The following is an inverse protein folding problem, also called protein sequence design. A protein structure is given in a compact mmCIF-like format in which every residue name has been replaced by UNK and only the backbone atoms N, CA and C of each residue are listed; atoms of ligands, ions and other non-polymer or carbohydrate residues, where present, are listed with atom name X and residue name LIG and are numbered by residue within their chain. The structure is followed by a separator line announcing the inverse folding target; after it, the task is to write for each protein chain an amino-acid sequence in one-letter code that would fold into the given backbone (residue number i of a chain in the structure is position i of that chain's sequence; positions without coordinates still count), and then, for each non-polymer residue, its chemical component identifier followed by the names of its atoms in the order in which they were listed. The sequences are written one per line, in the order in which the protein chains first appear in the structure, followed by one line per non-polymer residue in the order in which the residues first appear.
data_IF_263447237881
#
_entry.id   IF_263447237881
#
_cell.length_a   1.000
_cell.length_b   1.000
_cell.length_c   1.000
_cell.angle_alpha   90.00
_cell.angle_beta   90.00
_cell.angle_gamma   90.00
#
_symmetry.space_group_name_H-M   'P 1'
#
loop_
_entity.id
_entity.type
_entity.pdbx_description
1 polymer ?
#
# COMPACT_ATOMS: atom_id res chain seq x y z
N UNK A 1 16.80 -7.29 3.41
CA UNK A 1 17.07 -6.19 5.02
C UNK A 1 15.43 -5.92 5.07
N UNK A 2 14.74 -5.80 6.01
CA UNK A 2 12.99 -5.19 6.36
C UNK A 2 13.75 -3.64 7.16
N UNK A 3 12.78 -3.10 6.96
CA UNK A 3 12.31 -1.44 7.35
C UNK A 3 12.61 -1.59 8.72
N UNK A 4 12.24 -0.36 9.54
CA UNK A 4 11.99 -0.19 10.89
C UNK A 4 11.02 -0.74 11.40
N UNK A 5 9.70 -0.93 10.46
CA UNK A 5 8.48 -1.17 10.99
C UNK A 5 8.39 -2.86 11.40
N UNK A 6 8.87 -3.17 10.24
CA UNK A 6 8.49 -4.87 10.21
C UNK A 6 8.79 -5.22 11.43
N UNK A 7 10.11 -4.93 12.35
CA UNK A 7 10.61 -5.77 13.35
C UNK A 7 8.92 -5.37 14.89
N UNK A 8 8.89 -3.82 14.69
CA UNK A 8 7.70 -3.55 15.89
C UNK A 8 6.75 -4.07 15.39
N UNK A 9 6.04 -4.44 14.13
CA UNK A 9 4.90 -4.90 13.47
C UNK A 9 4.98 -6.44 14.13
N UNK A 10 5.70 -7.30 13.82
CA UNK A 10 6.41 -8.72 14.12
C UNK A 10 5.69 -8.84 15.57
N UNK A 11 7.04 -7.64 16.45
CA UNK A 11 6.37 -8.08 17.90
C UNK A 11 4.83 -8.08 18.61
N UNK A 12 4.57 -7.17 17.82
CA UNK A 12 2.63 -7.15 18.83
C UNK A 12 2.10 -7.47 18.03
N UNK A 13 2.09 -8.64 16.57
CA UNK A 13 1.34 -9.43 15.98
C UNK A 13 2.28 -10.33 15.22
N UNK A 14 3.24 -10.71 15.42
CA UNK A 14 4.03 -11.66 14.33
C UNK A 14 4.07 -13.11 15.34
N UNK A 15 2.93 -13.82 15.68
CA UNK A 15 2.57 -15.08 16.31
C UNK A 15 1.93 -15.94 16.59
N UNK A 16 1.28 -16.14 15.28
CA UNK A 16 -0.29 -16.36 15.49
C UNK A 16 -1.34 -16.12 16.69
N UNK A 17 -0.81 -14.28 17.15
CA UNK A 17 -1.20 -14.01 18.62
C UNK A 17 -2.72 -14.07 18.56
N UNK A 18 -3.30 -13.76 17.22
CA UNK A 18 -4.61 -13.49 16.79
C UNK A 18 -5.19 -13.89 15.59
N UNK A 19 -6.04 -14.51 15.56
CA UNK A 19 -6.48 -15.23 14.59
C UNK A 19 -7.32 -14.74 12.97
N UNK A 20 -6.85 -13.44 13.39
CA UNK A 20 -7.85 -12.73 12.05
C UNK A 20 -6.61 -11.72 11.95
N UNK A 21 -5.81 -11.42 12.78
CA UNK A 21 -4.50 -10.56 12.16
C UNK A 21 -3.09 -11.50 11.72
N UNK A 22 -3.42 -11.86 10.46
CA UNK A 22 -2.72 -12.66 9.65
C UNK A 22 -1.03 -12.11 9.34
N UNK A 23 -0.85 -11.51 10.08
CA UNK A 23 0.95 -11.14 10.06
C UNK A 23 1.80 -11.95 10.52
N UNK A 24 2.60 -12.25 8.82
CA UNK A 24 3.50 -13.63 8.89
C UNK A 24 5.12 -12.93 8.96
N UNK A 25 6.15 -13.68 9.86
CA UNK A 25 7.29 -13.24 9.45
C UNK A 25 7.96 -14.03 8.28
N UNK A 26 7.40 -15.30 8.16
CA UNK A 26 7.52 -15.92 6.53
C UNK A 26 6.05 -16.86 6.66
N UNK A 27 5.23 -16.70 5.53
CA UNK A 27 4.50 -17.87 5.77
C UNK A 27 4.71 -19.13 5.66
N UNK A 28 3.39 -19.71 7.12
CA UNK A 28 4.16 -20.92 7.46
C UNK A 28 4.27 -22.21 6.30
N UNK A 29 4.85 -22.94 5.65
CA UNK A 29 4.27 -24.47 4.90
C UNK A 29 3.06 -25.05 4.96
N UNK A 30 2.29 -24.99 5.86
CA UNK A 30 1.16 -25.51 6.20
C UNK A 30 -0.16 -24.50 5.90
N UNK A 31 0.04 -23.39 5.89
CA UNK A 31 -0.69 -22.53 5.48
C UNK A 31 -0.34 -22.12 3.80
N UNK A 32 0.48 -22.07 3.65
CA UNK A 32 0.95 -22.02 2.07
C UNK A 32 0.40 -22.93 1.36
N UNK A 33 0.44 -24.31 1.74
CA UNK A 33 -0.40 -25.37 1.25
C UNK A 33 -2.02 -25.44 0.79
N UNK A 34 -2.69 -24.45 1.55
CA UNK A 34 -4.20 -24.40 1.85
C UNK A 34 -4.43 -22.97 1.34
N UNK A 35 -3.35 -21.80 1.36
CA UNK A 35 -4.06 -20.34 0.82
C UNK A 35 -2.60 -19.73 0.50
N UNK A 36 -2.42 -19.84 -1.23
CA UNK A 36 -0.72 -18.96 -1.00
C UNK A 36 -1.55 -17.65 -1.17
N UNK A 37 -0.23 -16.77 -1.45
CA UNK A 37 -0.25 -15.15 -1.27
C UNK A 37 -1.18 -14.48 -1.39
N UNK A 38 -1.43 -14.65 -3.13
CA UNK A 38 -2.66 -14.05 -4.08
C UNK A 38 -3.50 -13.92 -2.96
N UNK A 39 -4.46 -15.50 -2.80
CA UNK A 39 -5.41 -15.67 -2.59
C UNK A 39 -5.45 -14.73 -0.89
N UNK A 40 -4.26 -15.06 0.20
CA UNK A 40 -4.45 -14.36 1.28
C UNK A 40 -4.87 -12.91 1.33
N UNK A 41 -4.41 -12.10 0.53
CA UNK A 41 -3.92 -11.04 -0.34
C UNK A 41 -6.09 -10.40 -0.67
N UNK A 42 -6.47 -11.40 -1.57
CA UNK A 42 -7.52 -11.36 -2.17
C UNK A 42 -8.90 -11.99 -1.00
N UNK A 43 -8.48 -12.23 -0.49
CA UNK A 43 -9.55 -12.16 1.44
C UNK A 43 -9.44 -11.57 2.05
N UNK A 44 -8.44 -10.48 2.05
CA UNK A 44 -8.58 -9.93 3.23
C UNK A 44 -8.94 -8.20 2.88
N UNK A 45 -9.25 -8.06 4.06
CA UNK A 45 -10.20 -6.61 3.88
C UNK A 45 -9.30 -5.53 3.93
N UNK A 46 -8.17 -5.42 4.78
CA UNK A 46 -7.50 -4.74 5.01
C UNK A 46 -5.30 -5.34 5.01
N UNK A 47 -4.93 -4.87 3.99
CA UNK A 47 -3.79 -5.41 3.26
C UNK A 47 -2.44 -4.42 4.41
N UNK A 48 -1.72 -4.73 5.06
CA UNK A 48 -0.73 -3.82 6.03
C UNK A 48 0.48 -3.52 5.19
N UNK A 49 0.85 -2.48 4.69
CA UNK A 49 2.24 -1.81 3.98
C UNK A 49 2.75 -1.09 5.23
N UNK A 50 3.70 -1.29 5.92
CA UNK A 50 4.35 -1.00 7.19
C UNK A 50 5.96 -0.47 5.80
N UNK A 51 6.52 0.65 6.41
CA UNK A 51 7.44 1.21 5.70
C UNK A 51 8.72 0.30 5.33
N UNK A 52 9.38 0.19 4.46
CA UNK A 52 10.38 -0.37 3.87
C UNK A 52 11.56 -0.19 4.51
N UNK A 53 12.89 -0.84 3.89
CA UNK A 53 13.96 -0.28 4.43
C UNK A 53 14.52 0.83 2.90
N UNK A 54 13.87 0.79 1.98
CA UNK A 54 14.17 1.87 0.76
C UNK A 54 12.65 2.43 1.17
N UNK A 55 12.08 3.34 0.47
CA UNK A 55 11.21 3.95 -0.13
C UNK A 55 10.18 3.11 -1.23
N UNK A 56 10.85 2.25 -1.81
CA UNK A 56 10.34 1.32 -2.82
C UNK A 56 9.74 0.32 -2.48
N UNK A 57 8.69 0.10 -2.07
CA UNK A 57 7.95 -0.96 -1.27
C UNK A 57 6.49 -2.20 -2.17
N UNK A 58 6.42 -2.88 -2.98
CA UNK A 58 5.79 -3.72 -3.55
C UNK A 58 4.12 -3.29 -3.29
N UNK A 59 4.34 -3.14 -1.80
CA UNK A 59 2.83 -3.87 -1.23
C UNK A 59 1.97 -2.74 -1.37
N UNK A 60 2.11 -1.28 -1.19
CA UNK A 60 0.71 -0.54 -1.42
C UNK A 60 0.69 -0.78 -2.87
N UNK A 61 1.13 -1.32 -3.71
CA UNK A 61 0.81 -1.46 -5.25
C UNK A 61 -0.10 -2.90 -5.45
N UNK A 62 0.53 -3.99 -4.67
CA UNK A 62 0.22 -5.53 -4.77
C UNK A 62 -1.42 -5.25 -3.91
N UNK A 63 -1.70 -4.44 -2.76
CA UNK A 63 -2.63 -3.95 -2.13
C UNK A 63 -3.51 -3.97 -2.94
N UNK A 64 -3.30 -3.11 -4.06
CA UNK A 64 -4.47 -2.33 -4.72
C UNK A 64 -4.68 -3.19 -6.02
N UNK A 65 -3.72 -3.47 -6.36
CA UNK A 65 -3.83 -4.98 -7.24
C UNK A 65 -4.54 -5.54 -7.11
N UNK A 66 -5.06 -6.33 -5.79
CA UNK A 66 -5.57 -7.32 -5.21
C UNK A 66 -6.89 -6.40 -4.57
N UNK A 67 -7.19 -5.28 -5.02
CA UNK A 67 -8.46 -4.83 -4.33
C UNK A 67 -8.69 -5.25 -2.68
N UNK A 68 -7.60 -4.99 -1.94
CA UNK A 68 -7.38 -5.21 -0.63
C UNK A 68 -6.90 -3.99 0.03
N UNK A 69 -8.07 -2.98 1.01
CA UNK A 69 -7.88 -1.91 1.12
C UNK A 69 -6.16 -1.33 1.92
N UNK A 70 -5.24 -0.50 1.39
CA UNK A 70 -4.00 -0.59 1.87
C UNK A 70 -4.04 0.02 3.32
N UNK A 71 -3.31 -0.49 4.10
CA UNK A 71 -3.02 0.23 5.84
C UNK A 71 -1.28 0.32 5.46
N UNK A 72 -1.03 1.99 5.22
CA UNK A 72 -0.08 2.28 5.15
C UNK A 72 0.07 2.62 6.95
N UNK A 73 1.26 2.52 7.35
CA UNK A 73 2.02 2.26 8.26
C UNK A 73 3.80 2.91 7.73
N UNK A 74 3.83 4.46 7.77
CA UNK A 74 4.82 4.94 7.31
C UNK A 74 4.79 5.93 8.12
N UNK A 75 5.36 6.81 8.79
CA UNK A 75 5.98 7.91 9.55
C UNK A 75 6.66 8.76 8.11
N UNK A 76 6.10 10.23 8.11
CA UNK A 76 6.67 11.12 6.98
C UNK A 76 6.75 10.79 5.79
N UNK A 77 6.25 9.62 5.24
CA UNK A 77 5.61 9.27 3.93
C UNK A 77 5.26 9.89 2.96
N UNK A 78 5.71 10.44 2.48
CA UNK A 78 4.60 11.00 1.28
C UNK A 78 4.09 10.37 0.35
N UNK A 79 2.86 9.81 -0.24
CA UNK A 79 2.49 8.99 -0.62
C UNK A 79 2.29 9.64 -2.13
N UNK A 80 2.49 8.75 -3.33
CA UNK A 80 2.46 8.87 -4.86
C UNK A 80 1.42 9.20 -5.15
N UNK A 81 1.78 10.95 -6.25
CA UNK A 81 0.59 11.17 -6.01
C UNK A 81 -0.65 11.81 -5.76
N UNK A 82 0.08 12.23 -4.84
CA UNK A 82 -0.86 12.76 -3.32
C UNK A 82 -1.46 14.26 -3.66
N UNK A 83 -0.84 14.57 -4.78
CA UNK A 83 -1.24 16.13 -5.12
C UNK A 83 -2.67 15.76 -6.34
N UNK A 84 -2.87 14.39 -6.89
CA UNK A 84 -4.11 14.24 -7.76
C UNK A 84 -4.95 13.17 -6.95
N UNK A 85 -4.33 12.63 -6.23
CA UNK A 85 -4.98 11.15 -5.86
C UNK A 85 -5.42 11.40 -4.22
N UNK A 86 -6.79 11.84 -3.35
CA UNK A 86 -7.08 11.93 -2.08
C UNK A 86 -6.58 10.18 -1.91
N UNK A 87 -5.85 9.72 -0.97
CA UNK A 87 -5.43 8.80 -0.74
C UNK A 87 -6.47 8.45 0.59
N UNK A 88 -6.96 9.33 1.32
CA UNK A 88 -7.96 9.26 2.65
C UNK A 88 -9.33 8.44 2.02
N UNK A 89 -9.40 8.44 0.74
CA UNK A 89 -10.52 7.90 0.14
C UNK A 89 -10.70 6.44 -0.36
N UNK A 90 -9.53 5.68 0.25
CA UNK A 90 -9.05 4.45 -0.53
C UNK A 90 -7.70 4.14 0.42
N UNK A 91 -7.54 4.01 1.44
CA UNK A 91 -6.26 3.98 2.50
C UNK A 91 -6.44 4.40 3.67
N UNK A 92 -6.00 3.42 4.52
CA UNK A 92 -6.10 3.92 5.83
C UNK A 92 -4.22 4.37 6.35
N UNK A 93 -4.48 5.31 6.84
CA UNK A 93 -2.73 5.93 7.56
C UNK A 93 -2.95 5.42 9.42
N UNK A 94 -1.78 4.62 9.06
CA UNK A 94 -1.73 4.44 10.97
C UNK A 94 -0.04 4.65 11.51
N UNK A 95 -0.15 5.78 12.41
CA UNK A 95 1.24 6.23 12.95
C UNK A 95 1.59 5.03 13.47
N UNK A 96 2.98 5.23 13.29
CA UNK A 96 4.04 3.79 13.83
C UNK A 96 3.42 3.40 15.18
N UNK A 97 3.66 4.10 16.55
CA UNK A 97 3.13 4.23 17.48
C UNK A 97 1.74 3.30 17.85
N UNK A 98 1.02 3.64 17.11
CA UNK A 98 -0.32 2.85 16.76
C UNK A 98 -0.05 1.44 16.58
N UNK A 99 0.87 0.50 16.19
CA UNK A 99 0.80 -0.78 15.94
C UNK A 99 0.67 -1.23 16.95
N UNK A 100 0.51 -0.98 18.24
CA UNK A 100 -0.14 -1.86 19.25
C UNK A 100 -1.23 -1.78 19.34
N UNK A 101 -2.44 -0.97 18.49
CA UNK A 101 -3.84 -0.73 18.64
C UNK A 101 -4.60 -1.19 17.27
N UNK A 102 -3.00 -1.89 16.51
CA UNK A 102 -3.86 -1.96 15.12
C UNK A 102 -5.23 -2.27 14.52
N UNK A 103 -5.65 -3.34 15.47
CA UNK A 103 -6.64 -4.14 15.02
C UNK A 103 -7.88 -3.55 15.53
N UNK A 104 -7.68 -2.55 16.91
CA UNK A 104 -8.85 -1.39 17.28
C UNK A 104 -8.84 -0.25 16.06
N UNK A 105 -7.91 -0.22 15.83
CA UNK A 105 -8.11 1.04 15.13
C UNK A 105 -8.81 0.30 13.66
N UNK A 106 -8.64 -0.94 12.83
CA UNK A 106 -9.21 -1.31 12.04
C UNK A 106 -10.74 -1.89 12.02
N UNK A 107 -11.27 -2.22 13.29
CA UNK A 107 -12.06 -2.59 13.62
C UNK A 107 -13.41 -1.81 14.00
N UNK A 108 -12.58 -0.45 14.38
CA UNK A 108 -13.53 0.82 14.42
C UNK A 108 -14.09 1.52 13.22
N UNK A 109 -13.27 1.05 12.20
CA UNK A 109 -13.99 1.76 11.02
C UNK A 109 -15.03 0.91 10.64
N UNK A 110 -16.33 1.75 10.30
CA UNK A 110 -17.61 1.37 10.03
C UNK A 110 -17.81 0.41 8.62
N UNK A 111 -18.41 -1.10 8.35
CA UNK A 111 -18.62 -1.49 7.59
C UNK A 111 -18.86 -0.75 5.96
N UNK A 112 -19.46 -0.18 6.11
CA UNK A 112 -20.15 1.18 5.41
C UNK A 112 -18.77 1.39 4.63
N UNK A 113 -18.23 2.76 5.27
CA UNK A 113 -17.17 3.13 4.99
C UNK A 113 -15.99 2.24 4.58
N UNK A 114 -15.73 0.86 5.01
CA UNK A 114 -14.58 0.12 4.62
C UNK A 114 -15.08 -0.19 2.58
N UNK A 115 -16.35 -0.71 3.02
CA UNK A 115 -16.93 -1.10 1.35
C UNK A 115 -16.49 0.25 0.32
N UNK A 116 -17.18 1.93 1.21
CA UNK A 116 -16.68 3.07 0.33
C UNK A 116 -14.97 2.56 0.10
N UNK A 117 -14.06 2.51 0.53
CA UNK A 117 -12.93 2.79 0.30
C UNK A 117 -12.14 1.10 -0.59
N UNK A 118 -13.10 -0.12 -0.15
CA UNK A 118 -12.95 -1.01 -1.10
C UNK A 118 -13.13 -0.87 -2.47
N UNK A 119 -14.46 -0.09 -2.94
CA UNK A 119 -14.87 0.65 -4.15
C UNK A 119 -14.00 1.42 -4.49
N UNK A 120 -13.47 2.23 -4.09
CA UNK A 120 -12.20 3.57 -4.41
C UNK A 120 -10.73 2.75 -4.92
N UNK A 121 -10.76 1.85 -4.30
CA UNK A 121 -9.24 1.03 -4.56
C UNK A 121 -9.81 -0.12 -5.79
N UNK A 122 -10.90 -0.79 -6.56
CA UNK A 122 -11.31 -1.08 -7.61
C UNK A 122 -11.06 -0.03 -8.37
N UNK A 123 -11.85 0.97 -8.07
CA UNK A 123 -11.94 2.17 -9.17
C UNK A 123 -10.13 2.79 -9.98
N UNK A 124 -9.12 3.18 -8.89
CA UNK A 124 -8.37 3.15 -8.85
C UNK A 124 -6.84 2.28 -9.05
N UNK A 125 -7.60 1.19 -9.24
CA UNK A 125 -6.76 -0.02 -9.69
C UNK A 125 -5.91 -0.01 -10.95
N UNK A 126 -6.71 0.83 -11.93
CA UNK A 126 -6.33 0.98 -13.23
C UNK A 126 -5.30 1.61 -13.44
N UNK A 127 -4.58 2.60 -12.73
CA UNK A 127 -4.18 3.77 -12.98
C UNK A 127 -2.74 2.93 -12.51
N UNK A 128 -2.71 2.13 -12.07
CA UNK A 128 -1.28 1.77 -11.16
C UNK A 128 -1.00 0.59 -11.84
N UNK A 129 -1.84 0.00 -12.67
CA UNK A 129 -1.36 -1.45 -13.63
C UNK A 129 -0.30 -1.12 -14.87
N UNK A 130 0.89 -1.85 -15.02
CA UNK A 130 1.82 -2.25 -16.08
C UNK A 130 0.87 -2.27 -17.51
N UNK A 131 0.99 -1.01 -18.17
CA UNK A 131 1.10 -1.01 -19.58
C UNK A 131 1.93 -1.03 -20.67
N UNK A 132 2.40 -2.07 -21.48
CA UNK A 132 3.06 -1.73 -22.88
C UNK A 132 3.15 -0.42 -23.77
N UNK A 133 2.06 -0.06 -23.46
CA UNK A 133 1.62 1.34 -24.33
C UNK A 133 1.33 2.24 -23.15
N UNK A 134 1.34 3.66 -23.67
CA UNK A 134 0.66 4.72 -22.99
C UNK A 134 -0.44 4.82 -23.07
N UNK A 135 -1.93 4.49 -21.47
CA UNK A 135 -3.14 4.72 -21.73
C UNK A 135 -3.68 6.11 -20.56
N UNK A 136 -4.77 6.46 -21.43
CA UNK A 136 -5.37 7.69 -20.44
C UNK A 136 -4.79 7.69 -18.76
N UNK A 137 -4.22 8.21 -17.95
CA UNK A 137 -4.01 8.55 -16.63
C UNK A 137 -3.66 7.07 -15.72
N UNK A 138 -2.40 6.27 -16.96
CA UNK A 138 -1.83 5.63 -16.41
C UNK A 138 -0.42 5.95 -15.49
N UNK A 139 -0.44 6.04 -14.42
CA UNK A 139 0.27 6.49 -13.64
C UNK A 139 2.00 6.27 -14.01
N UNK A 140 2.55 5.03 -14.78
CA UNK A 140 3.83 4.72 -14.94
C UNK A 140 4.36 5.64 -16.38
N UNK A 141 3.05 5.82 -17.22
CA UNK A 141 3.62 6.63 -18.43
C UNK A 141 3.71 8.35 -18.07
N UNK A 142 2.94 8.52 -17.20
CA UNK A 142 2.42 9.79 -16.62
C UNK A 142 3.73 10.31 -15.65
N UNK A 143 4.43 9.17 -14.58
CA UNK A 143 5.57 9.85 -14.16
C UNK A 143 6.92 9.78 -15.15
N UNK A 144 6.79 9.17 -16.21
CA UNK A 144 7.95 9.12 -16.96
C UNK A 144 7.79 10.55 -17.95
N UNK A 145 6.68 11.08 -17.78
CA UNK A 145 6.79 12.17 -18.79
C UNK A 145 6.54 13.58 -17.88
N UNK A 146 6.21 13.55 -16.70
CA UNK A 146 6.74 14.26 -15.41
C UNK A 146 8.05 14.75 -15.10
N UNK A 147 9.02 13.79 -15.46
CA UNK A 147 10.49 13.47 -15.03
C UNK A 147 10.74 13.68 -16.72
N UNK A 148 10.57 13.47 -17.73
CA UNK A 148 11.35 14.18 -18.98
C UNK A 148 10.73 15.61 -19.21
N UNK A 149 9.62 15.64 -18.83
CA UNK A 149 8.80 17.56 -19.01
C UNK A 149 9.85 18.69 -17.46
N UNK A 150 10.22 18.06 -16.38
CA UNK A 150 10.72 18.48 -15.64
C UNK A 150 12.58 18.61 -15.97
N UNK A 151 12.58 17.84 -16.80
CA UNK A 151 14.14 17.62 -17.17
C UNK A 151 14.76 18.71 -18.25
N UNK A 152 13.26 18.75 -19.41
CA UNK A 152 13.36 19.85 -20.31
C UNK A 152 13.72 21.22 -19.51
N UNK A 153 12.50 21.62 -19.01
CA UNK A 153 12.25 22.81 -17.77
C UNK A 153 14.09 23.44 -17.14
N UNK A 154 14.24 22.28 -16.79
CA UNK A 154 15.56 22.70 -15.68
C UNK A 154 16.78 23.10 -16.94
N UNK A 155 16.72 22.57 -17.86
CA UNK A 155 18.02 22.72 -18.92
C UNK A 155 17.52 24.43 -19.72
N UNK A 156 16.17 24.96 -19.56
CA UNK A 156 15.88 25.72 -19.86
C UNK A 156 16.79 27.08 -18.80
N UNK A 157 16.52 26.81 -17.71
CA UNK A 157 16.71 27.85 -16.53
C UNK A 157 18.46 27.94 -16.16
N UNK A 158 18.93 26.62 -17.26
CA UNK A 158 20.71 26.85 -16.78
C UNK A 158 20.95 27.56 -17.83
N UNK A 159 20.33 28.57 -18.89
CA UNK A 159 20.96 29.29 -20.11
C UNK A 159 21.07 30.66 -19.74
N UNK A 160 20.81 30.95 -18.09
CA UNK A 160 20.53 32.37 -17.30
C UNK A 160 21.64 32.79 -16.68
#
# INVERSE_FOLDING_TARGET
MHGRVRPTLLKYWGADVDAEMKIYKRLPLRVARKMNYIQHMKSSKYCICPMGFEVNSPRIVEAIYYECVPVIIADNFVLPFSEVLDWSVFSVVVAEKDIPNLKDILLSIPMSKYLTMQNNVKMVQKHFLWNPRPIRYDIFHMILHSIWFNKLNQIQTSEI
#
